data_IF_908259772248
#
_entry.id   IF_908259772248
#
_cell.length_a   1.000
_cell.length_b   1.000
_cell.length_c   1.000
_cell.angle_alpha   90.00
_cell.angle_beta   90.00
_cell.angle_gamma   90.00
#
_symmetry.space_group_name_H-M   'P 1'
#
loop_
_entity.id
_entity.type
_entity.pdbx_description
1 polymer ?
#
# COMPACT_ATOMS: atom_id res chain seq x y z
N UNK A 1 -27.79 -11.11 -7.72
CA UNK A 1 -28.36 -9.67 -9.36
C UNK A 1 -29.61 -8.64 -8.44
N UNK A 2 -29.29 -7.31 -8.14
CA UNK A 2 -30.39 -6.43 -8.15
C UNK A 2 -30.30 -5.11 -9.00
N UNK A 3 -31.11 -5.15 -9.63
CA UNK A 3 -31.49 -4.19 -11.13
C UNK A 3 -32.34 -3.13 -10.29
N UNK A 4 -31.74 -1.59 -9.93
CA UNK A 4 -32.81 -1.10 -10.25
C UNK A 4 -32.96 0.14 -11.28
N UNK A 5 -33.99 -0.42 -11.66
CA UNK A 5 -34.16 0.23 -13.63
C UNK A 5 -35.63 0.99 -12.83
N UNK A 6 -35.56 2.45 -13.75
CA UNK A 6 -36.46 3.21 -13.90
C UNK A 6 -37.51 3.55 -14.55
N UNK A 7 -37.21 2.47 -15.87
CA UNK A 7 -37.54 2.55 -17.13
C UNK A 7 -39.00 1.43 -17.59
N UNK A 8 -39.17 1.44 -16.11
CA UNK A 8 -40.68 0.53 -16.23
C UNK A 8 -41.65 1.28 -16.08
N UNK A 9 -41.53 2.59 -15.26
CA UNK A 9 -42.30 3.05 -14.36
C UNK A 9 -43.37 4.06 -14.85
N UNK A 10 -44.29 4.15 -15.84
CA UNK A 10 -45.37 5.03 -16.14
C UNK A 10 -45.86 5.51 -15.08
N UNK A 11 -46.18 6.73 -14.75
CA UNK A 11 -46.55 7.49 -14.03
C UNK A 11 -46.59 7.93 -12.78
N UNK A 12 -44.78 7.72 -12.51
CA UNK A 12 -44.10 8.77 -11.13
C UNK A 12 -43.78 9.92 -11.26
N UNK A 13 -43.78 10.82 -10.17
CA UNK A 13 -44.04 12.19 -10.07
C UNK A 13 -42.42 12.18 -8.98
N UNK A 14 -41.50 13.16 -9.63
CA UNK A 14 -40.11 13.13 -9.34
C UNK A 14 -39.79 13.81 -8.19
N UNK A 15 -40.24 13.19 -7.10
CA UNK A 15 -39.63 13.24 -5.57
C UNK A 15 -39.56 12.02 -4.69
N UNK A 16 -39.56 10.56 -4.64
CA UNK A 16 -39.14 9.42 -3.99
C UNK A 16 -37.79 9.23 -4.51
N UNK A 17 -37.24 8.96 -3.41
CA UNK A 17 -35.96 8.52 -3.13
C UNK A 17 -36.26 7.42 -2.47
N UNK A 18 -35.33 6.17 -2.34
CA UNK A 18 -35.32 4.74 -2.23
C UNK A 18 -34.44 3.94 -1.95
N UNK A 19 -34.25 4.06 -0.50
CA UNK A 19 -33.37 3.33 0.28
C UNK A 19 -33.33 2.11 0.42
N UNK A 20 -32.42 1.11 0.25
CA UNK A 20 -32.45 -0.18 0.23
C UNK A 20 -31.72 -0.66 1.09
N UNK A 21 -31.53 -1.05 2.30
CA UNK A 21 -30.32 -1.94 2.51
C UNK A 21 -30.61 -3.05 2.68
N UNK A 22 -29.66 -4.05 2.54
CA UNK A 22 -29.63 -5.39 2.35
C UNK A 22 -28.37 -6.01 3.12
N UNK A 23 -28.73 -7.13 3.82
CA UNK A 23 -27.64 -7.63 4.67
C UNK A 23 -27.64 -8.93 4.09
N UNK A 24 -26.26 -9.09 3.73
CA UNK A 24 -25.99 -10.80 2.62
C UNK A 24 -24.81 -11.28 3.39
N UNK A 25 -25.17 -12.71 3.67
CA UNK A 25 -23.57 -13.28 4.13
C UNK A 25 -22.65 -12.43 3.78
N UNK A 26 -21.40 -12.57 4.27
CA UNK A 26 -19.92 -12.06 3.82
C UNK A 26 -19.57 -12.97 2.67
N UNK A 27 -19.75 -13.74 2.49
CA UNK A 27 -18.89 -14.77 1.64
C UNK A 27 -19.98 -14.96 0.19
N UNK A 28 -21.07 -14.10 0.54
CA UNK A 28 -22.16 -13.88 -0.96
C UNK A 28 -21.51 -13.28 -2.23
N UNK A 29 -22.04 -13.80 -3.84
CA UNK A 29 -21.40 -12.80 -4.69
C UNK A 29 -22.72 -11.78 -4.69
N UNK A 30 -21.99 -10.51 -5.05
CA UNK A 30 -22.65 -9.10 -5.37
C UNK A 30 -22.93 -8.30 -6.54
N UNK A 31 -23.69 -8.20 -6.77
CA UNK A 31 -24.19 -8.01 -8.80
C UNK A 31 -25.10 -7.04 -8.20
N UNK A 32 -24.65 -5.56 -8.10
CA UNK A 32 -25.35 -4.42 -8.10
C UNK A 32 -25.04 -3.63 -9.14
N UNK A 33 -26.04 -3.33 -10.17
CA UNK A 33 -26.50 -2.49 -11.26
C UNK A 33 -28.04 -1.34 -11.11
N UNK A 34 -27.06 -0.09 -11.02
CA UNK A 34 -28.24 0.99 -10.58
C UNK A 34 -27.74 2.13 -11.91
N UNK A 35 -29.02 2.54 -12.83
CA UNK A 35 -28.79 3.65 -13.62
C UNK A 35 -29.14 5.02 -13.37
N UNK A 36 -29.30 5.57 -12.09
CA UNK A 36 -30.08 6.74 -11.16
C UNK A 36 -28.33 7.23 -10.23
N UNK A 37 -29.02 8.88 -10.09
CA UNK A 37 -27.99 9.10 -9.44
C UNK A 37 -28.17 8.83 -8.00
N UNK A 38 -28.56 7.60 -7.20
CA UNK A 38 -28.03 7.05 -6.04
C UNK A 38 -26.61 7.03 -5.79
N UNK A 39 -26.28 7.00 -4.16
CA UNK A 39 -25.04 6.31 -4.29
C UNK A 39 -24.93 5.22 -4.04
N UNK A 40 -23.96 4.40 -3.87
CA UNK A 40 -24.11 2.94 -3.51
C UNK A 40 -22.90 2.86 -2.69
N UNK A 41 -22.98 2.09 -1.53
CA UNK A 41 -22.29 1.74 -0.50
C UNK A 41 -21.92 0.06 -0.10
N UNK A 42 -21.17 -0.65 -0.22
CA UNK A 42 -21.01 -1.36 -0.16
C UNK A 42 -19.73 -1.92 0.64
N UNK A 43 -19.94 -2.95 1.99
CA UNK A 43 -18.96 -3.40 3.13
C UNK A 43 -18.93 -4.68 3.54
N UNK A 44 -17.64 -5.07 4.10
CA UNK A 44 -17.59 -6.56 4.44
C UNK A 44 -17.52 -7.60 3.74
N UNK A 45 -17.61 -7.49 2.31
CA UNK A 45 -18.23 -8.49 1.41
C UNK A 45 -16.32 -9.60 1.04
N UNK A 46 -16.78 -10.45 1.65
CA UNK A 46 -15.46 -11.08 1.04
C UNK A 46 -15.15 -12.40 -0.50
N UNK A 47 -17.11 -12.37 -0.99
CA UNK A 47 -17.11 -12.70 -2.42
C UNK A 47 -16.51 -12.14 -3.75
N UNK A 48 -17.23 -11.98 -4.79
CA UNK A 48 -17.16 -11.82 -6.30
C UNK A 48 -17.85 -10.46 -5.97
N UNK A 49 -17.72 -9.19 -6.38
CA UNK A 49 -18.70 -8.15 -6.18
C UNK A 49 -18.60 -7.13 -7.67
N UNK A 50 -19.78 -6.88 -8.03
CA UNK A 50 -19.36 -6.29 -9.24
C UNK A 50 -20.82 -5.69 -9.14
N UNK A 51 -20.14 -3.89 -9.46
CA UNK A 51 -20.82 -2.90 -9.28
C UNK A 51 -20.72 -2.25 -10.65
N UNK A 52 -21.90 -1.92 -11.14
CA UNK A 52 -22.36 -1.00 -12.62
C UNK A 52 -23.08 0.35 -12.15
N UNK A 53 -22.65 1.29 -11.75
CA UNK A 53 -23.42 2.02 -11.92
C UNK A 53 -23.42 3.82 -12.97
N UNK A 54 -24.56 4.06 -13.50
CA UNK A 54 -24.24 5.05 -14.77
C UNK A 54 -23.84 6.72 -13.92
N UNK A 55 -24.45 6.80 -12.58
CA UNK A 55 -24.33 7.99 -12.36
C UNK A 55 -24.66 7.76 -10.68
N UNK A 56 -23.59 9.04 -10.10
CA UNK A 56 -23.30 8.50 -7.97
C UNK A 56 -22.38 7.61 -8.03
N UNK A 57 -22.11 7.96 -6.22
CA UNK A 57 -20.72 7.41 -6.02
C UNK A 57 -21.03 6.18 -5.34
N UNK A 58 -19.51 5.73 -5.38
CA UNK A 58 -19.71 4.50 -4.92
C UNK A 58 -18.34 4.08 -4.03
N UNK A 59 -19.12 3.70 -2.70
CA UNK A 59 -18.36 3.37 -1.70
C UNK A 59 -18.25 1.99 -1.36
N UNK A 60 -16.81 1.21 -1.35
CA UNK A 60 -16.57 -0.28 -1.38
C UNK A 60 -15.43 -0.05 0.11
N UNK A 61 -15.82 -0.66 1.26
CA UNK A 61 -14.79 -0.99 2.22
C UNK A 61 -14.53 -2.60 2.47
N UNK A 62 -13.71 -2.95 2.79
CA UNK A 62 -13.42 -4.17 3.84
C UNK A 62 -13.66 -5.64 3.18
N UNK A 63 -13.57 -5.00 1.89
CA UNK A 63 -13.53 -5.95 0.96
C UNK A 63 -12.56 -7.20 0.48
N UNK A 64 -12.95 -8.22 0.33
CA UNK A 64 -11.85 -9.14 -0.53
C UNK A 64 -12.00 -10.02 -1.18
N UNK A 65 -11.35 -10.72 -2.34
CA UNK A 65 -11.81 -11.32 -3.00
C UNK A 65 -11.53 -11.09 -4.35
N UNK A 66 -12.55 -10.64 -5.86
CA UNK A 66 -12.43 -9.89 -6.86
C UNK A 66 -13.36 -8.69 -6.48
N UNK A 67 -12.98 -7.79 -7.01
CA UNK A 67 -14.10 -6.64 -7.17
C UNK A 67 -13.83 -6.00 -8.81
N UNK A 68 -15.08 -5.63 -9.23
CA UNK A 68 -15.40 -4.76 -10.10
C UNK A 68 -16.12 -3.90 -10.12
N UNK A 69 -15.39 -2.67 -10.07
CA UNK A 69 -16.06 -1.38 -10.35
C UNK A 69 -16.34 -0.91 -11.61
N UNK A 70 -17.65 -0.23 -12.10
CA UNK A 70 -17.89 0.66 -13.64
C UNK A 70 -18.93 1.74 -12.97
N UNK A 71 -18.11 2.82 -13.00
CA UNK A 71 -19.11 3.97 -13.27
C UNK A 71 -18.71 4.62 -14.49
N UNK A 72 -20.01 5.48 -14.83
CA UNK A 72 -20.02 6.02 -15.82
C UNK A 72 -19.55 7.57 -15.40
N UNK A 73 -20.08 8.40 -14.30
CA UNK A 73 -19.92 9.67 -13.95
C UNK A 73 -20.39 9.51 -11.98
N UNK A 74 -18.86 9.68 -10.91
CA UNK A 74 -19.34 9.52 -9.85
C UNK A 74 -17.68 9.78 -9.14
N UNK A 75 -18.00 9.67 -7.96
CA UNK A 75 -16.78 9.29 -7.26
C UNK A 75 -16.47 8.05 -6.29
N UNK A 76 -15.42 7.17 -6.44
CA UNK A 76 -14.97 6.00 -5.82
C UNK A 76 -13.98 6.04 -5.07
N UNK A 77 -14.70 5.25 -4.10
CA UNK A 77 -13.68 5.84 -2.42
C UNK A 77 -14.19 3.85 -2.53
N UNK A 78 -12.66 3.54 -2.23
CA UNK A 78 -12.09 1.71 -2.08
C UNK A 78 -11.56 1.65 -1.23
N UNK A 79 -11.93 1.52 0.11
CA UNK A 79 -11.18 1.41 1.49
C UNK A 79 -10.73 0.14 1.91
N UNK A 80 -9.53 -0.53 1.96
CA UNK A 80 -9.25 -1.96 3.03
C UNK A 80 -9.81 -3.40 1.95
N UNK A 81 -9.39 -3.00 0.72
CA UNK A 81 -9.72 -4.30 -0.42
C UNK A 81 -8.49 -4.98 -0.23
N UNK A 82 -8.81 -6.46 -0.49
CA UNK A 82 -8.06 -7.02 -0.94
C UNK A 82 -8.23 -8.44 -1.75
N UNK A 83 -6.84 -8.41 -2.56
CA UNK A 83 -7.49 -9.52 -4.18
C UNK A 83 -7.40 -8.55 -5.24
N UNK A 84 -8.02 -8.96 -6.29
CA UNK A 84 -8.01 -8.81 -7.21
C UNK A 84 -8.81 -7.55 -7.63
N UNK A 85 -8.74 -6.23 -7.96
CA UNK A 85 -9.67 -5.30 -7.99
C UNK A 85 -9.47 -4.57 -9.36
N UNK A 86 -10.62 -4.53 -10.12
CA UNK A 86 -10.96 -3.83 -11.32
C UNK A 86 -11.87 -2.55 -11.40
N UNK A 87 -11.20 -1.40 -11.67
CA UNK A 87 -11.73 -0.25 -11.60
C UNK A 87 -12.10 0.79 -13.31
N UNK A 88 -13.27 0.95 -13.47
CA UNK A 88 -13.03 1.46 -14.74
C UNK A 88 -14.32 2.70 -14.28
N UNK A 89 -13.40 4.23 -14.58
CA UNK A 89 -14.36 5.49 -14.18
C UNK A 89 -14.26 6.12 -15.55
N UNK A 90 -15.49 6.79 -15.74
CA UNK A 90 -15.18 7.77 -17.20
C UNK A 90 -15.40 8.55 -16.50
N UNK A 91 -16.03 9.62 -15.11
CA UNK A 91 -16.16 10.67 -14.76
C UNK A 91 -15.84 10.57 -13.48
N UNK A 92 -14.99 11.71 -12.72
CA UNK A 92 -14.92 11.57 -11.07
C UNK A 92 -13.94 11.11 -10.51
N UNK A 93 -13.54 11.54 -9.22
CA UNK A 93 -12.30 11.25 -8.55
C UNK A 93 -12.27 10.00 -8.05
N UNK A 94 -11.20 8.82 -8.48
CA UNK A 94 -10.96 8.16 -7.58
C UNK A 94 -10.17 7.63 -6.80
N UNK A 95 -10.45 7.13 -5.97
CA UNK A 95 -9.47 6.90 -4.20
C UNK A 95 -9.57 5.56 -4.00
N UNK A 96 -8.52 4.78 -3.42
CA UNK A 96 -8.20 3.65 -3.24
C UNK A 96 -7.06 3.73 -2.27
N UNK A 97 -7.50 3.33 -0.73
CA UNK A 97 -6.40 3.21 0.72
C UNK A 97 -6.49 2.40 1.04
N UNK A 98 -5.25 1.21 1.40
CA UNK A 98 -4.70 0.44 2.68
C UNK A 98 -5.33 -0.44 1.36
N UNK A 99 -5.15 -0.95 0.01
CA UNK A 99 -5.61 -1.99 -0.45
C UNK A 99 -3.93 -3.24 -0.54
N UNK A 100 -4.53 -3.81 -0.99
CA UNK A 100 -3.59 -5.64 -0.96
C UNK A 100 -3.87 -6.33 -1.92
N UNK A 101 -2.94 -6.16 -3.21
CA UNK A 101 -3.32 -7.42 -4.51
C UNK A 101 -2.65 -7.05 -5.90
N UNK A 102 -3.52 -7.47 -6.28
CA UNK A 102 -3.26 -6.79 -8.17
C UNK A 102 -4.42 -5.97 -8.02
N UNK A 103 -4.32 -4.57 -9.16
CA UNK A 103 -5.30 -3.30 -9.21
C UNK A 103 -5.22 -3.14 -10.21
N UNK A 104 -6.23 -3.10 -11.36
CA UNK A 104 -6.26 -2.32 -12.45
C UNK A 104 -7.39 -1.63 -12.69
N UNK A 105 -6.73 -0.24 -12.74
CA UNK A 105 -7.30 0.89 -12.49
C UNK A 105 -7.47 1.93 -13.64
N UNK A 106 -8.79 2.10 -14.27
CA UNK A 106 -9.02 2.75 -15.63
C UNK A 106 -9.48 4.15 -15.23
N UNK A 107 -9.97 5.24 -15.38
CA UNK A 107 -9.93 6.74 -15.60
C UNK A 107 -9.73 6.94 -16.56
N UNK A 108 -11.03 7.85 -17.28
CA UNK A 108 -10.95 8.64 -18.47
C UNK A 108 -10.86 10.52 -17.82
N UNK A 109 -11.82 10.71 -17.16
CA UNK A 109 -11.46 12.51 -17.05
C UNK A 109 -11.72 12.21 -15.05
N UNK A 110 -11.24 12.48 -14.46
CA UNK A 110 -10.88 12.97 -12.69
C UNK A 110 -9.28 12.51 -12.11
N UNK A 111 -9.31 12.68 -11.11
CA UNK A 111 -8.22 12.66 -10.15
C UNK A 111 -8.06 11.27 -9.46
N UNK A 112 -6.69 10.36 -9.75
CA UNK A 112 -6.67 9.44 -9.05
C UNK A 112 -5.56 9.58 -8.24
N UNK A 113 -6.57 9.14 -6.46
CA UNK A 113 -5.58 9.25 -5.22
C UNK A 113 -5.73 7.72 -4.88
N UNK A 114 -4.14 7.35 -4.96
CA UNK A 114 -3.83 6.25 -4.31
C UNK A 114 -2.80 6.11 -2.94
N UNK A 115 -3.17 5.65 -2.00
CA UNK A 115 -2.56 5.47 -0.90
C UNK A 115 -2.20 3.75 -0.25
N UNK A 116 -1.17 3.76 0.46
CA UNK A 116 -0.91 2.57 1.10
C UNK A 116 -1.45 1.30 0.56
N UNK A 117 -0.44 0.91 -0.69
CA UNK A 117 -0.94 -0.08 -1.38
C UNK A 117 0.51 -0.93 -1.55
N UNK A 118 -0.19 -2.45 -1.63
CA UNK A 118 0.85 -3.64 -1.64
C UNK A 118 0.53 -4.49 -2.67
N UNK A 119 1.21 -4.67 -3.47
CA UNK A 119 1.12 -5.66 -4.76
C UNK A 119 1.37 -4.91 -6.02
N UNK A 120 0.53 -5.39 -6.83
CA UNK A 120 1.29 -5.06 -8.70
C UNK A 120 0.13 -3.84 -8.61
N UNK A 121 0.31 -2.25 -9.28
CA UNK A 121 -0.44 -1.62 -9.43
C UNK A 121 -0.48 -1.64 -11.40
N UNK A 122 -1.53 -1.40 -12.03
CA UNK A 122 -1.36 -0.90 -13.76
C UNK A 122 -2.75 -0.08 -13.27
N UNK A 123 -2.43 1.14 -13.47
CA UNK A 123 -3.19 2.30 -13.79
C UNK A 123 -3.41 2.92 -15.02
N UNK A 124 -4.50 3.42 -15.46
CA UNK A 124 -4.91 4.67 -17.10
C UNK A 124 -5.42 5.47 -16.65
N UNK A 125 -4.87 7.04 -16.66
CA UNK A 125 -5.62 8.30 -16.61
C UNK A 125 -5.76 8.52 -17.94
N UNK A 126 -6.07 9.19 -18.77
CA UNK A 126 -6.71 9.78 -19.71
C UNK A 126 -6.55 11.41 -19.13
N UNK A 127 -7.36 12.05 -18.28
CA UNK A 127 -6.68 13.41 -17.76
C UNK A 127 -6.59 13.69 -16.89
N UNK A 128 -6.06 14.42 -15.83
CA UNK A 128 -6.51 14.83 -14.50
C UNK A 128 -5.44 14.81 -13.55
N UNK A 129 -4.88 14.94 -12.46
CA UNK A 129 -3.90 14.71 -11.32
C UNK A 129 -3.87 13.34 -10.77
N UNK A 130 -2.80 12.20 -11.24
CA UNK A 130 -2.66 10.98 -10.29
C UNK A 130 -1.71 11.19 -9.58
N UNK A 131 -1.86 11.16 -7.88
CA UNK A 131 -0.86 10.65 -6.86
C UNK A 131 -1.18 9.25 -5.90
N UNK A 132 0.24 9.20 -6.25
CA UNK A 132 0.16 7.66 -5.76
C UNK A 132 1.13 7.92 -4.52
N UNK A 133 0.33 7.59 -3.31
CA UNK A 133 1.56 7.31 -2.13
C UNK A 133 1.66 5.87 -1.50
N UNK A 134 3.04 5.70 -0.91
CA UNK A 134 3.87 4.50 -0.13
C UNK A 134 3.09 3.79 -0.96
N UNK A 135 3.49 2.80 -2.11
CA UNK A 135 3.30 1.91 -2.77
C UNK A 135 4.54 0.87 -2.61
N UNK A 136 4.48 -0.62 -2.03
CA UNK A 136 5.47 -1.71 -2.25
C UNK A 136 4.69 -2.21 -3.26
N UNK A 137 5.08 -2.85 -4.29
CA UNK A 137 5.36 -4.00 -5.35
C UNK A 137 5.39 -2.71 -6.94
N UNK A 138 5.25 -3.70 -7.31
CA UNK A 138 5.40 -3.61 -9.18
C UNK A 138 4.41 -2.28 -9.45
N UNK A 139 4.41 -1.27 -10.40
CA UNK A 139 4.13 0.11 -10.55
C UNK A 139 4.20 0.15 -12.53
N UNK A 140 2.88 0.26 -12.92
CA UNK A 140 2.68 0.51 -14.35
C UNK A 140 1.86 1.54 -14.28
N UNK A 141 2.07 2.67 -14.97
CA UNK A 141 0.90 4.53 -15.03
C UNK A 141 1.55 4.87 -16.38
N UNK A 142 0.10 4.81 -16.94
CA UNK A 142 0.22 5.80 -18.17
C UNK A 142 -1.19 6.55 -17.87
N UNK A 143 -0.71 7.97 -18.52
CA UNK A 143 -1.14 9.23 -18.12
C UNK A 143 -1.25 10.05 -19.60
N UNK A 144 -2.73 10.59 -20.22
CA UNK A 144 -2.53 10.86 -21.09
C UNK A 144 -2.19 12.36 -20.53
N UNK A 145 -2.89 13.43 -19.98
CA UNK A 145 -2.72 14.26 -19.82
C UNK A 145 -3.05 14.69 -18.38
N UNK A 146 -1.92 15.15 -17.51
CA UNK A 146 -1.89 15.55 -16.33
C UNK A 146 -0.96 15.48 -15.30
N UNK A 147 -0.60 16.29 -14.42
CA UNK A 147 0.24 16.06 -13.33
C UNK A 147 0.42 14.56 -12.85
N UNK A 148 1.54 14.33 -12.47
CA UNK A 148 1.72 12.72 -11.84
C UNK A 148 2.62 12.35 -10.59
N UNK A 149 2.34 12.65 -9.14
CA UNK A 149 3.20 12.83 -8.04
C UNK A 149 2.72 11.17 -7.57
N UNK A 150 4.35 10.67 -7.50
CA UNK A 150 4.15 9.44 -6.49
C UNK A 150 5.36 9.92 -5.66
N UNK A 151 5.12 9.42 -4.00
CA UNK A 151 5.58 9.88 -3.08
C UNK A 151 6.03 8.25 -2.27
N UNK A 152 7.22 8.13 -1.96
CA UNK A 152 7.25 7.06 -1.06
C UNK A 152 7.35 5.72 -1.90
N UNK A 153 7.35 5.51 -3.23
CA UNK A 153 7.68 4.61 -4.16
C UNK A 153 8.71 3.09 -3.56
N UNK A 154 8.24 1.74 -3.74
CA UNK A 154 9.07 0.75 -2.94
C UNK A 154 8.97 -0.10 -3.87
N UNK A 155 9.75 0.06 -5.63
CA UNK A 155 8.93 -1.62 -6.39
C UNK A 155 10.40 -1.70 -7.16
N UNK A 156 10.56 -2.67 -7.44
CA UNK A 156 11.23 -3.76 -8.40
C UNK A 156 10.99 -2.77 -9.92
N UNK A 157 9.85 -3.03 -10.43
CA UNK A 157 9.16 -2.39 -11.62
C UNK A 157 8.80 -1.01 -11.82
N UNK A 158 9.55 -0.04 -12.09
CA UNK A 158 8.35 1.38 -12.20
C UNK A 158 8.16 1.72 -13.53
N UNK A 159 7.27 1.98 -14.04
CA UNK A 159 7.09 2.44 -15.95
C UNK A 159 6.00 3.34 -15.44
N UNK A 160 6.12 4.69 -15.90
CA UNK A 160 5.59 5.63 -15.82
C UNK A 160 5.62 6.27 -17.46
N UNK A 161 4.44 6.41 -17.96
CA UNK A 161 4.11 7.10 -19.40
C UNK A 161 3.37 8.17 -19.03
N UNK A 162 4.26 9.41 -19.83
CA UNK A 162 2.95 10.64 -19.42
C UNK A 162 3.08 11.07 -20.73
N UNK A 163 1.81 11.65 -21.61
CA UNK A 163 2.20 12.31 -22.62
C UNK A 163 2.49 13.87 -22.92
N UNK A 164 1.94 14.38 -21.47
CA UNK A 164 2.14 15.74 -21.09
C UNK A 164 1.23 16.41 -19.43
N UNK A 165 2.43 16.88 -18.96
CA UNK A 165 2.18 16.77 -17.89
C UNK A 165 3.48 16.31 -16.73
N UNK A 166 3.80 17.39 -15.44
CA UNK A 166 4.77 16.94 -15.00
C UNK A 166 5.01 15.68 -14.14
N UNK A 167 6.47 15.50 -14.11
CA UNK A 167 6.22 14.20 -13.07
C UNK A 167 6.99 14.02 -11.92
N UNK A 168 6.68 13.81 -10.93
CA UNK A 168 7.57 13.83 -9.24
C UNK A 168 7.37 12.40 -8.92
N UNK A 169 8.52 11.97 -9.03
CA UNK A 169 8.99 10.57 -8.61
C UNK A 169 9.60 10.73 -7.32
N UNK A 170 9.38 10.33 -6.32
CA UNK A 170 10.15 10.25 -4.90
C UNK A 170 10.17 8.22 -4.51
N UNK A 171 11.06 7.99 -4.37
CA UNK A 171 10.84 6.57 -3.84
C UNK A 171 12.05 5.84 -3.73
N UNK A 172 12.57 4.69 -3.52
CA UNK A 172 13.71 4.01 -3.03
C UNK A 172 13.64 2.70 -4.06
N UNK A 173 14.58 2.80 -5.10
CA UNK A 173 14.67 1.53 -6.03
C UNK A 173 15.07 0.28 -5.11
N UNK A 174 14.51 -0.42 -5.21
CA UNK A 174 15.10 -1.92 -4.77
C UNK A 174 16.50 -2.60 -5.84
N UNK A 175 16.77 -3.52 -4.59
CA UNK A 175 17.67 -3.92 -5.50
C UNK A 175 17.62 -4.80 -6.84
N UNK A 176 18.21 -4.63 -7.84
CA UNK A 176 17.55 -5.32 -9.35
C UNK A 176 16.35 -4.46 -9.88
N UNK A 177 16.14 -3.46 -9.12
CA UNK A 177 14.72 -2.44 -9.69
C UNK A 177 15.54 -1.98 -11.19
N UNK A 178 13.85 -1.86 -11.77
CA UNK A 178 14.12 -0.51 -13.67
C UNK A 178 12.64 -0.03 -13.39
N UNK A 179 13.71 1.16 -13.20
CA UNK A 179 12.61 2.09 -13.05
C UNK A 179 12.62 2.82 -14.49
N UNK A 180 11.61 3.47 -15.17
CA UNK A 180 11.34 3.88 -16.68
C UNK A 180 10.53 5.05 -16.43
N UNK A 181 10.54 6.53 -16.38
CA UNK A 181 10.09 7.55 -16.36
C UNK A 181 10.40 8.36 -17.93
N UNK A 182 8.89 8.10 -18.95
CA UNK A 182 8.80 8.74 -19.72
C UNK A 182 7.48 9.73 -19.75
N UNK A 183 8.23 11.11 -19.86
CA UNK A 183 7.14 12.14 -20.13
C UNK A 183 7.49 12.60 -21.70
N UNK A 184 6.16 12.86 -22.73
CA UNK A 184 6.56 13.83 -23.74
C UNK A 184 6.45 15.01 -24.02
N UNK A 185 6.07 15.69 -23.12
CA UNK A 185 6.29 17.34 -22.17
C UNK A 185 5.77 17.12 -21.11
N UNK A 186 7.06 18.31 -20.43
CA UNK A 186 6.70 17.82 -19.23
C UNK A 186 8.22 18.16 -17.81
N UNK A 187 8.20 18.97 -16.47
CA UNK A 187 8.92 19.03 -16.21
C UNK A 187 9.13 17.39 -15.43
N UNK A 188 10.53 16.23 -15.17
CA UNK A 188 10.45 15.67 -14.48
C UNK A 188 11.19 16.10 -13.06
N UNK A 189 10.89 15.52 -12.08
CA UNK A 189 11.64 15.35 -10.45
C UNK A 189 11.98 13.85 -9.90
N UNK A 190 12.73 13.76 -10.67
CA UNK A 190 13.46 12.57 -9.27
C UNK A 190 14.02 12.54 -8.10
N UNK A 191 13.32 12.02 -7.33
CA UNK A 191 13.98 12.14 -5.53
C UNK A 191 14.45 10.74 -5.45
N UNK A 192 15.56 9.96 -5.30
CA UNK A 192 15.84 8.93 -4.45
C UNK A 192 16.90 9.05 -3.27
N UNK A 193 17.59 8.08 -2.36
CA UNK A 193 18.21 8.32 -1.44
C UNK A 193 19.53 8.53 -1.75
N UNK A 194 20.66 9.13 -1.25
CA UNK A 194 21.66 9.22 -1.53
C UNK A 194 22.62 7.80 -1.81
N UNK A 195 21.97 7.15 -0.56
CA UNK A 195 22.54 5.73 -0.31
C UNK A 195 21.90 4.76 -1.26
N UNK A 196 21.18 5.22 -2.33
CA UNK A 196 20.79 3.91 -3.18
C UNK A 196 21.44 3.46 -3.84
N UNK A 197 21.72 2.17 -4.42
CA UNK A 197 22.57 1.38 -5.53
C UNK A 197 21.94 1.64 -7.21
N UNK A 198 22.34 2.45 -7.74
CA UNK A 198 21.60 2.48 -8.82
C UNK A 198 22.66 3.24 -10.08
N UNK A 199 22.29 2.89 -11.22
CA UNK A 199 22.62 3.80 -12.35
C UNK A 199 21.37 4.44 -12.94
N UNK A 200 22.26 5.62 -13.53
CA UNK A 200 20.92 6.87 -13.76
C UNK A 200 21.29 6.94 -15.24
N UNK A 201 20.55 6.85 -15.71
CA UNK A 201 20.71 7.25 -17.52
C UNK A 201 19.08 8.39 -17.78
N UNK A 202 19.70 9.41 -17.95
CA UNK A 202 18.27 10.43 -18.06
C UNK A 202 18.92 11.45 -19.45
N UNK A 203 17.57 11.43 -20.35
CA UNK A 203 17.70 12.32 -21.67
C UNK A 203 16.99 13.27 -21.71
N UNK A 204 16.75 14.04 -22.13
CA UNK A 204 16.00 15.46 -22.41
C UNK A 204 15.91 15.72 -23.80
N UNK A 205 15.23 15.51 -25.21
CA UNK A 205 15.33 16.21 -26.60
C UNK A 205 15.41 17.73 -25.90
N UNK A 206 14.43 18.39 -24.93
CA UNK A 206 15.03 20.17 -24.79
C UNK A 206 14.78 20.68 -23.67
N UNK A 207 15.60 21.20 -22.61
CA UNK A 207 15.62 21.41 -21.61
C UNK A 207 17.05 21.57 -21.06
N UNK A 208 17.03 21.47 -19.25
CA UNK A 208 17.80 21.54 -18.44
C UNK A 208 18.04 20.33 -17.53
N UNK A 209 19.25 19.25 -17.62
CA UNK A 209 19.42 18.49 -16.83
C UNK A 209 19.86 19.11 -15.48
N UNK A 210 19.50 19.24 -13.87
CA UNK A 210 19.71 19.72 -12.84
C UNK A 210 20.44 18.51 -12.43
N UNK A 211 21.23 18.09 -11.84
CA UNK A 211 21.74 16.96 -11.45
C UNK A 211 22.51 17.29 -10.05
N UNK A 212 21.42 16.93 -8.59
CA UNK A 212 22.00 17.45 -7.19
C UNK A 212 22.47 15.66 -6.74
N UNK A 213 22.26 14.49 -7.65
CA UNK A 213 22.84 13.37 -6.53
C UNK A 213 24.43 13.39 -6.66
N UNK A 214 25.14 12.60 -5.66
CA UNK A 214 26.43 12.29 -5.44
C UNK A 214 26.66 11.34 -6.08
N UNK A 215 26.95 11.47 -7.70
CA UNK A 215 27.05 10.27 -8.20
C UNK A 215 28.42 9.95 -8.71
N UNK A 216 28.86 8.44 -8.45
CA UNK A 216 30.47 8.32 -8.41
C UNK A 216 31.28 8.67 -9.65
N UNK A 217 30.13 7.79 -11.00
CA UNK A 217 30.80 8.11 -11.91
C UNK A 217 29.70 8.81 -12.93
N UNK A 218 30.12 9.93 -13.49
CA UNK A 218 28.89 10.38 -14.31
C UNK A 218 29.74 11.23 -15.47
N UNK A 219 28.67 10.88 -17.00
CA UNK A 219 29.49 11.58 -18.34
C UNK A 219 28.09 12.11 -18.69
N UNK A 220 28.73 13.34 -19.03
CA UNK A 220 27.46 14.41 -19.38
C UNK A 220 27.82 14.77 -20.99
N UNK A 221 26.41 14.82 -21.77
CA UNK A 221 26.82 15.01 -22.88
C UNK A 221 25.15 16.05 -23.29
N UNK A 222 25.16 16.94 -24.87
CA UNK A 222 24.00 17.64 -24.62
C UNK A 222 22.74 16.99 -24.69
N UNK A 223 22.08 16.99 -23.92
CA UNK A 223 20.51 16.86 -23.41
C UNK A 223 20.62 15.12 -22.89
N UNK A 224 22.08 14.83 -22.16
CA UNK A 224 22.20 13.51 -21.77
C UNK A 224 23.24 13.51 -21.07
N UNK A 225 22.58 12.45 -19.66
CA UNK A 225 23.66 12.50 -18.49
C UNK A 225 23.22 10.72 -17.98
N UNK A 226 24.61 10.42 -17.38
CA UNK A 226 24.53 9.22 -17.51
C UNK A 226 25.62 8.87 -15.87
N UNK A 227 25.03 8.29 -15.03
CA UNK A 227 25.91 7.69 -13.97
C UNK A 227 25.70 7.02 -13.05
N UNK A 228 26.80 6.51 -12.08
CA UNK A 228 26.55 5.68 -11.50
C UNK A 228 26.17 6.48 -9.73
N UNK A 229 25.13 6.18 -8.72
CA UNK A 229 25.40 6.99 -7.35
C UNK A 229 26.46 6.18 -6.77
N UNK A 230 26.36 4.58 -6.88
CA UNK A 230 26.95 3.82 -5.63
C UNK A 230 27.58 2.84 -5.96
N UNK A 231 26.39 1.63 -6.78
CA UNK A 231 26.87 0.60 -7.53
C UNK A 231 25.41 0.54 -8.30
N UNK A 232 25.98 -0.38 -9.94
CA UNK A 232 24.58 -0.44 -10.79
C UNK A 232 24.16 -1.30 -10.93
N UNK A 233 23.30 -1.93 -9.34
CA UNK A 233 22.35 -2.54 -9.17
C UNK A 233 21.10 -2.35 -9.62
N UNK A 234 20.16 -1.60 -9.53
CA UNK A 234 19.29 -0.83 -10.10
C UNK A 234 19.30 0.10 -11.00
N UNK A 235 18.34 0.46 -12.20
CA UNK A 235 18.50 0.81 -13.44
C UNK A 235 17.64 1.63 -13.23
N UNK A 236 17.78 3.12 -13.19
CA UNK A 236 16.80 4.18 -13.69
C UNK A 236 16.77 4.86 -14.81
N UNK A 237 15.85 4.62 -15.84
CA UNK A 237 16.28 5.79 -17.06
C UNK A 237 14.71 6.70 -16.80
N UNK A 238 15.55 8.21 -17.40
CA UNK A 238 14.43 8.97 -17.14
C UNK A 238 14.59 9.65 -18.52
N UNK A 239 13.28 9.86 -19.48
CA UNK A 239 13.14 10.41 -20.77
C UNK A 239 12.23 11.41 -20.88
N UNK A 240 12.88 12.69 -21.57
CA UNK A 240 11.67 13.86 -21.28
C UNK A 240 12.12 14.18 -23.08
N UNK A 241 10.67 14.50 -23.61
CA UNK A 241 10.86 15.15 -24.50
C UNK A 241 11.17 16.18 -25.07
N UNK A 242 10.15 17.45 -23.88
CA UNK A 242 10.91 18.93 -23.76
C UNK A 242 10.61 18.95 -22.32
N UNK A 243 11.27 19.59 -21.71
CA UNK A 243 10.78 19.79 -20.12
C UNK A 243 12.40 19.67 -19.71
N UNK A 244 12.42 20.37 -18.29
CA UNK A 244 13.92 20.51 -16.90
C UNK A 244 13.53 19.01 -16.27
N UNK A 245 14.73 18.29 -16.62
CA UNK A 245 14.97 17.30 -15.46
C UNK A 245 15.54 17.73 -14.58
N UNK A 246 15.39 17.41 -12.86
CA UNK A 246 15.79 17.74 -11.49
C UNK A 246 15.94 16.27 -10.88
N UNK A 247 16.97 16.34 -10.54
CA UNK A 247 17.80 14.52 -9.83
C UNK A 247 18.05 15.30 -8.37
N UNK A 248 17.39 15.25 -7.58
CA UNK A 248 17.69 15.79 -6.19
C UNK A 248 17.84 14.35 -5.08
N UNK A 249 19.11 14.48 -4.51
CA UNK A 249 19.21 13.70 -3.28
C UNK A 249 18.04 13.98 -2.45
N UNK A 250 17.26 12.71 -1.68
CA UNK A 250 16.31 12.84 -0.63
C UNK A 250 17.11 12.46 0.53
N UNK A 251 16.79 13.81 1.67
CA UNK A 251 17.53 13.19 3.00
C UNK A 251 17.12 12.20 3.57
N UNK A 252 15.99 11.77 3.51
CA UNK A 252 15.34 10.78 5.01
C UNK A 252 14.84 9.70 4.04
N UNK A 253 15.39 8.73 3.97
CA UNK A 253 14.50 7.19 4.43
C UNK A 253 16.34 6.31 4.21
N UNK A 254 16.95 6.38 5.61
CA UNK A 254 17.72 4.73 5.76
C UNK A 254 16.74 3.84 5.44
N UNK A 255 17.05 3.05 4.51
CA UNK A 255 16.26 1.76 4.71
C UNK A 255 16.32 1.15 5.84
N UNK A 256 15.20 1.42 6.39
CA UNK A 256 14.70 0.23 7.75
C UNK A 256 15.96 -1.02 7.17
N UNK A 257 16.85 -1.75 7.97
CA UNK A 257 17.75 -2.56 7.18
C UNK A 257 16.28 -3.45 7.42
N UNK A 258 16.14 -4.21 6.53
CA UNK A 258 15.96 -5.71 5.98
C UNK A 258 16.55 -6.41 7.36
N UNK A 259 16.50 -6.14 8.42
CA UNK A 259 16.61 -7.90 8.87
C UNK A 259 15.62 -8.73 8.56
N UNK A 260 15.83 -9.04 7.20
CA UNK A 260 15.59 -10.80 7.02
C UNK A 260 16.19 -11.32 8.13
N UNK A 261 15.29 -11.82 8.86
CA UNK A 261 15.24 -13.06 9.48
C UNK A 261 15.20 -14.12 8.92
N UNK A 262 15.98 -14.42 8.00
CA UNK A 262 16.48 -15.37 8.07
C UNK A 262 16.98 -16.03 9.36
N UNK A 263 15.95 -17.24 9.95
CA UNK A 263 16.35 -18.03 11.02
C UNK A 263 18.35 -18.22 11.27
N UNK A 264 18.71 -17.47 11.94
CA UNK A 264 19.97 -17.72 12.07
C UNK A 264 20.69 -19.41 11.84
N UNK A 265 21.27 -19.32 11.45
CA UNK A 265 21.83 -21.00 11.80
C UNK A 265 21.91 -21.85 13.02
N UNK A 266 22.13 -20.91 14.05
CA UNK A 266 22.03 -21.52 15.26
C UNK A 266 20.26 -21.52 15.69
N UNK A 267 19.50 -20.88 15.21
CA UNK A 267 18.02 -21.48 15.45
C UNK A 267 17.80 -22.11 14.90
N UNK A 268 17.87 -22.84 13.75
CA UNK A 268 18.06 -23.40 13.33
C UNK A 268 18.44 -24.84 14.37
N UNK A 269 19.86 -24.82 14.02
CA UNK A 269 20.15 -25.78 15.25
C UNK A 269 19.79 -26.17 16.38
N UNK A 270 18.68 -25.31 17.18
CA UNK A 270 18.09 -25.24 17.98
C UNK A 270 16.95 -26.05 17.65
N UNK A 271 16.42 -25.38 16.69
CA UNK A 271 14.94 -26.38 16.56
C UNK A 271 14.77 -27.99 16.22
N UNK A 272 16.07 -28.12 15.22
CA UNK A 272 16.88 -29.23 14.62
C UNK A 272 17.02 -30.39 16.64
N UNK A 273 17.69 -29.34 17.28
CA UNK A 273 17.96 -30.28 18.59
C UNK A 273 16.84 -30.67 19.55
N UNK A 274 15.82 -29.99 19.54
CA UNK A 274 14.13 -30.35 19.97
C UNK A 274 13.47 -31.47 18.91
N UNK A 275 13.98 -31.42 17.81
CA UNK A 275 12.81 -31.98 17.00
C UNK A 275 13.64 -33.52 17.20
N UNK A 276 15.00 -33.99 17.55
CA UNK A 276 16.41 -34.53 17.81
C UNK A 276 15.57 -35.18 19.32
N UNK A 277 15.23 -34.67 19.94
CA UNK A 277 14.80 -34.93 21.22
C UNK A 277 16.04 -34.84 22.43
N UNK A 278 16.91 -33.97 22.01
CA UNK A 278 18.59 -33.56 22.35
C UNK A 278 18.17 -32.72 23.79
N UNK A 279 16.93 -31.76 24.02
CA UNK A 279 16.71 -30.33 24.60
C UNK A 279 15.27 -30.35 24.76
N UNK A 280 15.05 -29.77 25.66
CA UNK A 280 13.59 -30.22 26.32
C UNK A 280 12.70 -28.99 25.40
N UNK A 281 11.77 -28.18 25.48
CA UNK A 281 11.08 -27.19 24.65
C UNK A 281 11.98 -25.50 25.61
N UNK A 282 11.51 -26.09 26.86
CA UNK A 282 11.93 -24.66 27.92
C UNK A 282 13.34 -24.44 27.50
N UNK A 283 14.42 -25.49 27.64
CA UNK A 283 15.68 -24.98 27.22
C UNK A 283 16.04 -24.52 25.75
N UNK A 284 14.87 -25.03 24.91
CA UNK A 284 15.41 -24.30 23.86
C UNK A 284 14.67 -22.69 23.54
N UNK A 285 13.72 -22.59 24.20
CA UNK A 285 13.34 -21.20 24.76
C UNK A 285 14.28 -20.51 25.29
N UNK A 286 15.17 -20.68 26.48
CA UNK A 286 15.97 -19.84 26.91
C UNK A 286 17.15 -19.83 25.65
N UNK A 287 17.78 -20.66 25.11
CA UNK A 287 18.63 -20.51 24.15
C UNK A 287 18.20 -19.61 22.98
N UNK A 288 17.11 -19.66 22.43
CA UNK A 288 16.76 -19.08 21.65
C UNK A 288 16.69 -17.56 22.13
N UNK A 289 16.33 -17.23 23.35
CA UNK A 289 16.29 -16.04 24.10
C UNK A 289 17.65 -14.97 24.41
N UNK A 290 18.41 -15.76 24.54
CA UNK A 290 20.12 -15.87 24.77
C UNK A 290 20.43 -14.91 23.52
N UNK A 291 20.38 -15.70 22.27
CA UNK A 291 20.85 -15.51 21.24
C UNK A 291 20.16 -13.97 20.59
N UNK A 292 19.21 -13.68 21.12
CA UNK A 292 17.98 -12.71 20.58
C UNK A 292 18.33 -11.63 21.53
N UNK A 293 19.58 -11.75 22.52
CA UNK A 293 19.97 -10.83 23.10
C UNK A 293 19.30 -9.79 24.35
N UNK A 294 18.32 -10.40 24.47
CA UNK A 294 17.09 -9.62 25.34
C UNK A 294 17.30 -10.11 27.23
N UNK A 295 17.56 -8.59 27.92
CA UNK A 295 18.01 -8.73 29.24
C UNK A 295 17.11 -9.82 29.81
N UNK A 296 17.21 -10.51 31.13
CA UNK A 296 16.92 -11.51 32.20
C UNK A 296 15.69 -11.06 33.01
N UNK A 297 14.13 -11.32 32.93
CA UNK A 297 13.19 -10.84 33.55
C UNK A 297 13.99 -11.09 35.18
N UNK A 298 13.56 -10.39 36.15
CA UNK A 298 13.82 -10.65 37.45
C UNK A 298 13.12 -11.73 38.34
N UNK A 299 13.72 -12.65 38.62
CA UNK A 299 12.98 -14.14 39.35
C UNK A 299 11.34 -13.65 40.30
N UNK A 300 10.40 -14.32 39.56
CA UNK A 300 9.71 -14.22 40.58
C UNK A 300 9.68 -14.93 41.85
N UNK A 301 9.46 -14.38 42.72
CA UNK A 301 9.13 -15.13 44.09
C UNK A 301 8.25 -16.42 44.39
N UNK A 302 8.99 -17.44 44.55
CA UNK A 302 7.44 -18.18 44.71
C UNK A 302 7.45 -18.40 46.23
N UNK A 303 6.45 -18.48 46.55
CA UNK A 303 5.66 -18.43 47.68
C UNK A 303 5.94 -20.06 48.23
N UNK A 304 6.75 -20.31 50.05
CA UNK A 304 6.55 -21.82 49.84
C UNK A 304 5.72 -21.84 51.04
N UNK A 305 4.76 -22.77 50.79
CA UNK A 305 3.81 -23.31 51.99
C UNK A 305 4.82 -24.25 53.15
N UNK A 306 4.36 -24.36 54.18
CA UNK A 306 4.85 -25.80 55.02
C UNK A 306 5.46 -25.04 56.31
N UNK A 307 5.36 -25.30 57.25
CA UNK A 307 4.10 -25.82 58.47
C UNK A 307 4.58 -25.47 59.83
N UNK A 308 3.54 -26.16 61.16
CA UNK A 308 3.70 -26.23 62.60
C UNK A 308 3.64 -24.93 63.17
N UNK A 309 2.38 -25.10 64.68
CA UNK A 309 3.08 -25.63 65.50
C UNK A 309 2.38 -25.02 66.93
N UNK A 310 1.55 -25.11 67.51
CA UNK A 310 0.80 -25.18 68.88
C UNK A 310 1.09 -24.17 69.35
N UNK A 311 0.13 -23.49 70.08
CA UNK A 311 -0.51 -24.08 71.72
C UNK A 311 -1.21 -22.60 72.58
N UNK A 312 -2.49 -22.67 73.38
CA UNK A 312 -2.41 -22.30 74.15
C UNK A 312 -3.20 -20.36 73.97
N UNK A 313 -4.13 -19.91 74.32
CA UNK A 313 -5.26 -20.73 74.97
C UNK A 313 -5.84 -19.16 75.84
N UNK A 314 -7.28 -18.86 76.32
CA UNK A 314 -7.98 -18.13 76.82
C UNK A 314 -8.22 -17.12 75.74
N UNK A 315 -9.60 -16.17 75.91
CA UNK A 315 -10.74 -16.52 76.10
C UNK A 315 -11.32 -14.89 76.20
N UNK A 316 -12.71 -14.77 76.18
CA UNK A 316 -13.81 -13.74 76.19
C UNK A 316 -14.13 -13.12 74.82
N UNK A 317 -15.65 -13.23 74.57
CA UNK A 317 -16.09 -12.72 75.17
C UNK A 317 -16.27 -10.66 74.57
N UNK A 318 -16.71 -10.40 73.31
CA UNK A 318 -17.86 -9.30 74.07
C UNK A 318 -17.98 -8.47 72.38
N UNK A 319 -19.43 -8.67 72.20
CA UNK A 319 -20.10 -7.81 71.46
C UNK A 319 -19.66 -6.32 72.29
N UNK A 320 -19.74 -5.33 71.23
CA UNK A 320 -21.34 -4.26 71.25
C UNK A 320 -21.25 -3.27 70.03
N UNK A 321 -22.55 -3.31 69.69
CA UNK A 321 -23.02 -2.44 68.86
C UNK A 321 -22.96 -1.32 69.08
N UNK A 322 -23.28 -0.38 67.92
CA UNK A 322 -23.31 1.14 67.77
C UNK A 322 -22.08 1.51 66.61
N UNK A 323 -22.60 2.81 66.03
CA UNK A 323 -23.78 3.45 66.09
C UNK A 323 -24.71 3.83 64.68
#
# INVERSE_FOLDING_TARGET
>A
KIIVDRAGCRGWSAERQVDVELRIPRSADLEVETGGPGPVTVSGIRGSIRLATGQGDISVRETAGSLIVETGSGNVLAESCQGALELAAGQGAVTLKGARGNFNLETGSGSLTLADLAGNLEAEAGSGRVRISRIRGDLKLDCGSGDVILEGVASRRLEVETGSGDVGVEGYPLPDARWEVATGSGDVRLAIPAASDCRLSVETGSGRIDCRLPLRTREEGPGCLQGVLNRPDAAVEVLTGSGNVVLEARPDFAPVPERETEPDEASLSVLRMVEEGKITPGEAEALLRALAGAPDPAPLREDSPEADGKAAGSGQEATPQGT
#
